data_IF_020243342499
#
_entry.id   IF_020243342499
#
_cell.length_a   1.000
_cell.length_b   1.000
_cell.length_c   1.000
_cell.angle_alpha   90.00
_cell.angle_beta   90.00
_cell.angle_gamma   90.00
#
_symmetry.space_group_name_H-M   'P 1'
#
loop_
_entity.id
_entity.type
_entity.pdbx_description
1 polymer ?
#
# COMPACT_ATOMS: atom_id res chain seq x y z
N UNK A 1 -15.71 -12.54 -7.39
CA UNK A 1 -14.62 -11.23 -7.54
C UNK A 1 -14.23 -11.63 -8.96
N UNK A 2 -14.33 -10.33 -9.69
CA UNK A 2 -14.16 -9.96 -11.23
C UNK A 2 -13.00 -9.24 -11.29
N UNK A 3 -12.56 -9.81 -12.88
CA UNK A 3 -11.20 -9.04 -12.98
C UNK A 3 -11.57 -8.14 -14.37
N UNK A 4 -11.05 -6.93 -14.32
CA UNK A 4 -11.31 -5.89 -14.74
C UNK A 4 -10.36 -4.95 -15.24
N UNK A 5 -10.28 -4.26 -16.12
CA UNK A 5 -9.07 -3.70 -17.14
C UNK A 5 -9.34 -2.25 -17.33
N UNK A 6 -8.03 -1.18 -17.16
CA UNK A 6 -8.85 -0.16 -17.79
C UNK A 6 -7.58 0.43 -18.43
N UNK A 7 -7.28 1.38 -19.62
CA UNK A 7 -6.00 1.81 -20.00
C UNK A 7 -5.72 3.00 -19.75
N UNK A 8 -4.95 2.94 -18.69
CA UNK A 8 -4.22 5.04 -18.70
C UNK A 8 -3.95 5.54 -19.49
N UNK A 9 -3.82 6.99 -19.66
CA UNK A 9 -3.44 7.78 -20.87
C UNK A 9 -2.25 7.88 -21.43
N UNK A 10 -1.32 7.26 -21.03
CA UNK A 10 -0.37 6.73 -21.61
C UNK A 10 -0.31 4.88 -22.42
N UNK A 11 -0.92 4.61 -22.45
CA UNK A 11 -1.62 3.29 -22.70
C UNK A 11 -0.92 1.85 -22.26
N UNK A 12 -0.63 2.22 -20.96
CA UNK A 12 -1.00 1.11 -19.98
C UNK A 12 -1.96 0.36 -19.67
N UNK A 13 -2.05 -0.78 -19.91
CA UNK A 13 -3.25 -1.80 -19.49
C UNK A 13 -3.24 -2.39 -17.97
N UNK A 14 -4.30 -1.50 -17.30
CA UNK A 14 -4.00 -1.98 -15.39
C UNK A 14 -4.82 -2.83 -15.50
N UNK A 15 -4.70 -4.17 -14.69
CA UNK A 15 -5.65 -4.81 -14.26
C UNK A 15 -6.09 -4.49 -12.70
N UNK A 16 -7.21 -4.91 -12.52
CA UNK A 16 -7.67 -4.76 -10.94
C UNK A 16 -8.98 -5.89 -10.84
N UNK A 17 -8.97 -6.02 -9.31
CA UNK A 17 -9.91 -6.86 -9.12
C UNK A 17 -11.18 -6.02 -8.55
N UNK A 18 -12.40 -6.23 -8.84
CA UNK A 18 -13.76 -5.88 -8.33
C UNK A 18 -14.40 -7.07 -7.63
N UNK A 19 -15.16 -6.68 -6.31
CA UNK A 19 -16.23 -7.38 -6.14
C UNK A 19 -17.88 -7.49 -6.88
N UNK A 20 -17.84 -6.07 -7.15
CA UNK A 20 -18.76 -5.95 -8.79
C UNK A 20 -18.29 -5.86 -10.04
N UNK A 21 -18.97 -6.91 -10.89
CA UNK A 21 -18.78 -6.31 -12.73
C UNK A 21 -19.13 -4.93 -12.88
N UNK A 22 -18.08 -4.51 -13.73
CA UNK A 22 -18.46 -3.00 -13.84
C UNK A 22 -19.49 -2.47 -14.79
N UNK A 23 -19.65 -3.47 -15.54
CA UNK A 23 -20.84 -3.34 -16.84
C UNK A 23 -22.39 -3.58 -15.65
N UNK A 24 -22.17 -4.10 -14.81
CA UNK A 24 -23.24 -4.46 -14.05
C UNK A 24 -23.85 -3.50 -12.58
N UNK A 25 -22.89 -2.72 -12.59
CA UNK A 25 -23.53 -1.62 -11.92
C UNK A 25 -24.76 -0.60 -11.87
N UNK A 26 -25.02 -1.26 -12.75
CA UNK A 26 -26.81 -0.32 -13.05
C UNK A 26 -27.74 -0.43 -11.99
N UNK A 27 -27.89 -0.84 -10.95
CA UNK A 27 -28.51 -1.43 -9.90
C UNK A 27 -28.43 -0.53 -8.66
N UNK A 28 -28.64 -0.93 -7.26
CA UNK A 28 -28.35 -0.24 -6.61
C UNK A 28 -26.55 -1.02 -5.84
N UNK A 29 -25.66 -0.07 -6.17
CA UNK A 29 -24.71 -0.19 -6.01
C UNK A 29 -24.59 0.22 -4.44
N UNK A 30 -23.50 -0.55 -4.09
CA UNK A 30 -22.93 -0.05 -2.27
C UNK A 30 -22.70 1.67 -2.56
N UNK A 31 -23.13 2.29 -1.61
CA UNK A 31 -22.94 3.86 -1.25
C UNK A 31 -21.11 4.23 -1.41
N UNK A 32 -20.53 3.18 -0.48
CA UNK A 32 -19.02 3.19 -0.11
C UNK A 32 -18.21 1.87 -0.98
N UNK A 33 -16.95 2.52 -1.81
CA UNK A 33 -15.64 1.27 -2.01
C UNK A 33 -15.23 1.64 -1.31
N UNK A 34 -14.23 0.48 -1.17
CA UNK A 34 -12.87 0.31 -0.82
C UNK A 34 -12.16 0.15 -1.79
N UNK A 35 -10.82 1.26 -1.74
CA UNK A 35 -10.18 1.06 -2.86
C UNK A 35 -8.90 0.40 -1.99
N UNK A 36 -8.03 -0.88 -2.31
CA UNK A 36 -6.96 -1.79 -1.71
C UNK A 36 -5.75 -1.63 -2.59
N UNK A 37 -4.83 -0.83 -2.49
CA UNK A 37 -3.54 -0.62 -2.86
C UNK A 37 -3.03 -1.08 -2.55
N UNK A 38 -2.21 -2.22 -3.29
CA UNK A 38 -0.87 -3.02 -2.79
C UNK A 38 0.53 -2.64 -2.78
N UNK A 39 1.44 -3.04 -1.78
CA UNK A 39 3.02 -2.37 -1.27
C UNK A 39 4.08 -2.92 -2.57
N UNK A 40 5.02 -2.75 -2.51
CA UNK A 40 6.29 -2.83 -3.45
C UNK A 40 6.14 -4.14 -3.74
N UNK A 41 6.33 -4.84 -5.42
CA UNK A 41 6.54 -5.93 -5.60
C UNK A 41 5.29 -6.88 -5.21
N UNK A 42 3.99 -6.73 -4.84
CA UNK A 42 3.14 -7.12 -4.35
C UNK A 42 2.09 -6.81 -5.64
N UNK A 43 0.79 -7.48 -5.53
CA UNK A 43 -0.59 -7.31 -6.49
C UNK A 43 -2.09 -6.96 -5.47
N UNK A 44 -2.27 -7.39 -6.17
CA UNK A 44 -3.69 -7.57 -5.49
C UNK A 44 -4.51 -8.95 -4.65
N UNK A 45 -4.02 -9.65 -5.58
CA UNK A 45 -3.45 -11.09 -4.63
C UNK A 45 -3.12 -10.72 -2.77
N UNK A 46 -2.41 -9.85 -2.48
CA UNK A 46 -2.10 -9.29 -0.96
C UNK A 46 -3.28 -9.26 -0.21
N UNK A 47 -4.64 -9.36 -0.75
CA UNK A 47 -5.70 -8.95 -0.06
C UNK A 47 -6.84 -10.44 -0.13
N UNK A 48 -6.20 -11.30 -0.69
CA UNK A 48 -6.64 -12.80 -0.40
C UNK A 48 -7.85 -12.82 1.03
N UNK A 49 -7.25 -12.69 2.24
CA UNK A 49 -7.73 -12.52 3.46
C UNK A 49 -8.87 -11.52 3.67
N UNK A 50 -8.71 -10.42 2.70
CA UNK A 50 -9.57 -9.40 3.32
C UNK A 50 -10.57 -9.38 2.39
N UNK A 51 -10.51 -9.34 1.08
CA UNK A 51 -11.68 -9.26 0.07
C UNK A 51 -12.80 -9.84 0.15
N UNK A 52 -13.04 -11.28 0.41
CA UNK A 52 -14.30 -11.59 0.53
C UNK A 52 -14.85 -10.93 1.69
N UNK A 53 -14.36 -10.76 3.04
CA UNK A 53 -15.11 -10.05 4.05
C UNK A 53 -15.51 -8.68 4.06
N UNK A 54 -14.46 -7.42 3.26
CA UNK A 54 -14.95 -6.24 3.46
C UNK A 54 -16.53 -6.28 1.92
N UNK A 55 -16.20 -7.32 1.09
CA UNK A 55 -17.16 -7.44 0.16
C UNK A 55 -18.86 -7.81 0.17
N UNK A 56 -18.80 -8.11 1.54
CA UNK A 56 -20.22 -8.53 2.14
C UNK A 56 -20.90 -6.90 2.40
N UNK A 57 -20.42 -5.92 2.81
CA UNK A 57 -20.77 -4.55 3.30
C UNK A 57 -20.49 -3.48 2.23
N UNK A 58 -19.26 -3.88 1.37
CA UNK A 58 -18.50 -2.40 0.35
C UNK A 58 -18.39 -2.75 -1.03
N UNK A 59 -18.26 -2.38 -1.57
CA UNK A 59 -17.56 -2.59 -3.22
C UNK A 59 -16.20 -2.33 -2.79
N UNK A 60 -15.58 -4.04 -3.00
CA UNK A 60 -13.77 -3.81 -2.99
C UNK A 60 -13.55 -3.79 -4.82
N UNK A 61 -12.58 -2.57 -4.55
CA UNK A 61 -11.55 -2.70 -5.66
C UNK A 61 -9.96 -2.94 -5.12
N UNK A 62 -9.97 -3.43 -5.93
CA UNK A 62 -8.23 -3.74 -5.82
C UNK A 62 -7.07 -3.98 -6.88
N UNK A 63 -6.14 -2.58 -7.49
CA UNK A 63 -5.77 -2.87 -8.43
C UNK A 63 -4.51 -3.58 -8.34
N UNK A 64 -3.74 -3.97 -9.55
CA UNK A 64 -2.36 -4.09 -9.57
C UNK A 64 -1.80 -2.83 -10.24
N UNK A 65 -0.70 -2.89 -9.46
CA UNK A 65 0.07 -1.35 -10.03
C UNK A 65 0.67 -1.83 -11.23
N UNK A 66 1.20 -0.54 -12.31
CA UNK A 66 1.81 -1.12 -13.51
C UNK A 66 3.48 -1.78 -12.62
N UNK A 67 3.68 -2.35 -14.04
CA UNK A 67 4.47 -3.68 -13.92
C UNK A 67 4.21 -4.36 -12.48
N UNK A 68 3.15 -4.89 -12.12
CA UNK A 68 2.90 -5.74 -10.87
C UNK A 68 1.49 -6.42 -11.20
N UNK A 69 1.81 -7.88 -10.90
CA UNK A 69 0.69 -8.96 -11.27
C UNK A 69 0.40 -9.00 -12.37
N UNK A 70 -0.91 -8.82 -12.54
CA UNK A 70 -2.05 -9.12 -14.14
C UNK A 70 -1.82 -7.35 -15.20
N UNK A 71 -1.12 -6.49 -14.54
CA UNK A 71 -0.81 -5.13 -14.88
C UNK A 71 0.26 -5.06 -16.42
N UNK A 72 0.13 -4.82 -17.02
CA UNK A 72 0.54 -4.76 -18.42
C UNK A 72 2.39 -4.19 -17.77
N UNK A 73 3.31 -4.81 -17.81
CA UNK A 73 4.48 -4.40 -18.19
C UNK A 73 5.39 -3.37 -19.09
N UNK A 74 5.94 -2.10 -18.67
CA UNK A 74 6.08 -1.18 -19.23
C UNK A 74 7.88 -0.90 -19.72
N UNK A 75 8.10 -0.33 -20.58
CA UNK A 75 9.23 0.43 -20.72
C UNK A 75 9.16 1.54 -19.50
N UNK A 76 8.59 2.25 -19.10
CA UNK A 76 8.96 3.06 -18.49
C UNK A 76 7.69 3.53 -17.17
N UNK A 77 8.07 4.58 -16.37
CA UNK A 77 6.65 4.96 -15.43
C UNK A 77 7.07 3.82 -13.90
N UNK A 78 7.98 3.91 -13.73
CA UNK A 78 8.38 3.16 -12.39
C UNK A 78 8.65 4.24 -10.99
N UNK A 79 7.81 4.97 -11.39
CA UNK A 79 7.86 6.09 -10.34
C UNK A 79 7.03 6.39 -9.40
N UNK A 80 6.95 6.79 -8.55
CA UNK A 80 5.72 7.50 -7.48
C UNK A 80 4.37 8.23 -8.45
N UNK A 81 4.38 9.47 -8.82
CA UNK A 81 4.12 10.08 -9.14
C UNK A 81 3.30 9.56 -10.34
N UNK A 82 3.99 8.80 -11.40
CA UNK A 82 3.52 8.08 -12.57
C UNK A 82 2.14 6.98 -11.79
N UNK A 83 2.51 6.79 -10.73
CA UNK A 83 1.70 5.76 -10.15
C UNK A 83 0.58 6.07 -9.94
N UNK A 84 0.52 7.90 -8.90
CA UNK A 84 -0.58 8.43 -8.47
C UNK A 84 -1.55 8.93 -9.84
N UNK A 85 -0.68 9.25 -11.34
CA UNK A 85 -1.21 9.53 -12.09
C UNK A 85 -2.32 8.11 -12.61
N UNK A 86 -1.99 6.69 -12.61
CA UNK A 86 -2.51 5.14 -13.06
C UNK A 86 -3.86 5.19 -11.70
N UNK A 87 -3.57 6.01 -10.90
CA UNK A 87 -4.74 6.06 -9.69
C UNK A 87 -5.75 6.86 -9.88
N UNK A 88 -5.90 8.37 -10.51
CA UNK A 88 -6.39 9.04 -10.62
C UNK A 88 -7.36 7.99 -12.03
N UNK A 89 -6.87 8.05 -12.96
CA UNK A 89 -7.27 7.17 -14.30
C UNK A 89 -8.09 6.10 -13.41
N UNK A 90 -7.85 5.04 -12.66
CA UNK A 90 -8.45 4.51 -12.12
C UNK A 90 -9.93 4.72 -11.34
N UNK A 91 -9.95 5.95 -10.37
CA UNK A 91 -10.88 6.67 -9.84
C UNK A 91 -11.79 7.26 -10.88
N UNK A 92 -11.09 7.57 -12.10
CA UNK A 92 -11.89 8.06 -13.13
C UNK A 92 -12.98 7.51 -13.66
N UNK A 93 -11.91 5.91 -14.22
CA UNK A 93 -12.89 5.20 -14.58
C UNK A 93 -14.08 4.23 -13.78
N UNK A 94 -13.93 4.41 -12.37
CA UNK A 94 -14.67 3.66 -11.46
C UNK A 94 -16.14 4.96 -11.00
N UNK A 95 -15.95 6.14 -11.29
CA UNK A 95 -16.29 7.16 -11.29
C UNK A 95 -17.86 7.20 -12.40
N UNK A 96 -17.15 6.38 -13.58
CA UNK A 96 -17.72 6.53 -14.48
C UNK A 96 -18.62 5.56 -14.41
N UNK A 97 -18.83 4.72 -13.74
CA UNK A 97 -19.60 3.22 -13.74
C UNK A 97 -20.59 3.95 -12.61
N UNK A 98 -20.12 4.11 -11.29
CA UNK A 98 -21.06 4.74 -10.46
C UNK A 98 -20.39 5.93 -9.75
N UNK A 99 -21.61 6.88 -9.18
CA UNK A 99 -21.71 7.44 -8.20
C UNK A 99 -21.40 7.11 -6.47
N UNK A 100 -20.07 6.85 -6.22
CA UNK A 100 -19.74 5.91 -4.83
C UNK A 100 -18.76 7.11 -4.22
N UNK A 101 -19.34 6.65 -3.02
CA UNK A 101 -18.31 7.48 -1.81
C UNK A 101 -16.73 6.48 -1.48
N UNK A 102 -15.51 7.08 -2.07
CA UNK A 102 -14.30 6.20 -2.74
C UNK A 102 -13.50 6.27 -1.01
N UNK A 103 -12.73 5.31 -0.40
CA UNK A 103 -11.70 5.39 0.17
C UNK A 103 -10.80 4.28 0.16
N UNK A 104 -9.61 5.19 -0.21
CA UNK A 104 -8.60 3.94 -0.44
C UNK A 104 -7.78 3.34 0.98
N UNK A 105 -7.17 2.75 0.71
CA UNK A 105 -6.33 1.99 1.78
C UNK A 105 -4.95 2.03 1.18
N UNK A 106 -3.70 2.31 0.84
CA UNK A 106 -2.41 2.20 0.50
C UNK A 106 -1.85 1.48 1.82
N UNK A 107 -1.15 -0.09 1.33
CA UNK A 107 0.29 -0.74 2.17
C UNK A 107 1.18 -0.55 1.42
N UNK A 108 2.00 0.05 2.54
CA UNK A 108 3.24 0.33 1.90
C UNK A 108 3.50 1.77 0.93
N UNK A 109 4.49 1.41 -0.27
CA UNK A 109 4.18 2.03 -1.80
C UNK A 109 3.31 2.87 -1.87
N UNK A 110 1.90 1.93 -1.82
CA UNK A 110 0.57 2.07 -1.87
C UNK A 110 0.01 3.20 -0.87
N UNK A 111 0.75 3.78 -0.08
CA UNK A 111 0.03 4.80 0.61
C UNK A 111 0.72 5.98 0.13
N UNK A 112 2.41 5.81 0.07
CA UNK A 112 3.17 6.69 -0.98
C UNK A 112 2.33 7.65 -2.27
N UNK A 113 2.18 6.19 -2.80
CA UNK A 113 0.85 6.62 -4.10
C UNK A 113 -0.02 7.51 -3.70
N UNK A 114 -1.08 7.41 -2.83
CA UNK A 114 -2.00 8.40 -2.08
C UNK A 114 -1.59 9.75 -1.99
N UNK A 115 -0.25 9.89 -0.87
CA UNK A 115 0.04 11.02 -0.82
C UNK A 115 0.62 11.98 -2.12
N UNK A 116 1.21 10.90 -2.77
CA UNK A 116 1.52 11.68 -4.19
C UNK A 116 0.08 12.14 -4.86
N UNK A 117 -0.61 11.84 -4.54
CA UNK A 117 -2.19 11.92 -5.26
C UNK A 117 -2.78 12.92 -4.62
N UNK A 118 -2.62 13.00 -3.57
CA UNK A 118 -2.54 14.22 -2.56
C UNK A 118 -2.13 15.92 -3.16
N UNK A 119 -0.72 15.83 -3.02
CA UNK A 119 -0.07 16.53 -3.90
C UNK A 119 -0.05 16.81 -5.14
N UNK A 120 -1.21 16.18 -5.94
CA UNK A 120 -0.16 16.14 -7.34
C UNK A 120 -2.39 16.86 -7.49
N UNK A 121 -3.48 16.41 -6.95
CA UNK A 121 -4.61 16.45 -7.25
C UNK A 121 -5.75 16.75 -6.30
N UNK A 122 -5.04 16.98 -5.13
CA UNK A 122 -5.90 17.32 -3.73
C UNK A 122 -6.42 15.82 -3.68
N UNK A 123 -7.51 16.72 -2.31
CA UNK A 123 -7.99 15.16 -1.37
C UNK A 123 -9.97 14.92 -2.43
N UNK A 124 -10.41 16.11 -2.82
CA UNK A 124 -11.66 15.51 -3.12
C UNK A 124 -12.54 14.89 -3.70
N UNK A 125 -11.57 13.62 -4.03
CA UNK A 125 -11.73 12.14 -4.55
C UNK A 125 -11.78 11.27 -3.69
N UNK A 126 -11.84 11.62 -3.00
CA UNK A 126 -11.36 10.68 -1.67
C UNK A 126 -12.49 11.19 -0.30
N UNK A 127 -13.26 10.46 0.54
CA UNK A 127 -14.20 10.66 1.78
C UNK A 127 -12.73 10.61 2.71
N UNK A 128 -12.11 9.52 2.59
CA UNK A 128 -10.82 9.34 3.80
C UNK A 128 -9.89 8.85 3.49
N UNK A 129 -8.72 8.58 4.59
CA UNK A 129 -7.65 7.56 3.82
C UNK A 129 -7.46 6.54 4.88
N UNK A 130 -6.50 5.79 4.23
CA UNK A 130 -6.15 4.85 5.15
C UNK A 130 -4.40 4.42 4.69
N UNK A 131 -3.36 4.64 5.56
CA UNK A 131 -2.38 4.26 5.37
C UNK A 131 -1.70 3.46 6.30
N UNK A 132 -1.35 2.45 5.22
CA UNK A 132 -1.13 0.70 6.31
C UNK A 132 0.92 0.69 6.11
N UNK A 133 1.68 1.21 7.41
CA UNK A 133 2.63 0.31 7.56
C UNK A 133 3.60 1.74 6.19
N UNK A 134 3.76 2.35 6.27
CA UNK A 134 4.27 3.37 5.73
C UNK A 134 4.88 4.79 6.76
N UNK A 135 5.89 5.39 6.56
CA UNK A 135 6.87 6.33 7.00
C UNK A 135 6.35 7.53 5.39
N UNK A 136 6.28 8.78 5.91
CA UNK A 136 6.05 9.63 5.07
C UNK A 136 7.25 10.20 4.56
N UNK A 137 8.72 9.29 4.72
CA UNK A 137 10.02 9.50 4.02
C UNK A 137 10.83 8.52 4.64
N UNK A 138 11.08 7.24 3.49
CA UNK A 138 12.05 6.18 3.34
C UNK A 138 13.57 6.69 3.95
N UNK A 139 13.89 7.76 3.28
CA UNK A 139 15.45 8.69 3.27
C UNK A 139 14.97 9.27 5.00
N UNK A 140 16.80 9.20 5.15
CA UNK A 140 17.21 10.18 6.51
C UNK A 140 17.13 11.61 5.59
N UNK A 141 17.01 12.50 6.58
CA UNK A 141 16.76 14.21 6.15
C UNK A 141 17.56 14.64 7.32
N UNK A 142 17.87 15.71 6.89
CA UNK A 142 18.28 16.91 7.80
C UNK A 142 17.31 17.75 8.17
N UNK A 143 16.12 17.46 7.55
CA UNK A 143 15.12 18.63 7.95
C UNK A 143 14.72 17.67 8.62
N UNK A 144 13.52 18.79 10.04
CA UNK A 144 12.87 18.27 11.19
C UNK A 144 13.22 17.10 11.97
N UNK A 145 14.30 16.83 11.77
CA UNK A 145 15.12 15.48 12.49
C UNK A 145 14.96 14.16 12.23
N UNK A 146 14.92 14.22 11.01
CA UNK A 146 14.09 12.48 10.43
C UNK A 146 15.60 12.17 9.69
N UNK A 147 15.80 10.61 10.89
CA UNK A 147 17.13 10.25 11.09
C UNK A 147 16.48 8.52 11.03
N UNK A 148 17.17 7.85 11.37
CA UNK A 148 17.24 6.35 11.36
C UNK A 148 16.22 5.73 12.26
N UNK A 149 15.40 6.35 13.44
CA UNK A 149 14.49 5.98 14.12
C UNK A 149 13.19 5.90 13.70
N UNK A 150 13.12 6.95 12.34
CA UNK A 150 11.80 7.22 11.74
C UNK A 150 12.11 6.54 10.24
N UNK A 151 13.22 6.96 9.37
CA UNK A 151 13.45 6.03 8.06
C UNK A 151 13.05 4.59 8.48
N UNK A 152 13.27 4.57 6.84
CA UNK A 152 13.01 2.89 6.35
C UNK A 152 14.38 2.15 7.26
N UNK A 153 14.36 1.19 7.60
CA UNK A 153 15.42 0.16 8.39
C UNK A 153 16.45 -0.07 7.08
N UNK A 154 16.06 -0.61 6.06
CA UNK A 154 16.89 -1.09 4.70
C UNK A 154 17.34 0.19 4.01
N UNK A 155 16.83 1.16 3.82
CA UNK A 155 16.87 1.96 2.52
C UNK A 155 16.82 3.37 2.98
N UNK A 156 16.94 3.50 4.31
CA UNK A 156 17.71 4.97 4.64
C UNK A 156 18.39 6.10 4.54
N UNK A 157 19.66 5.77 3.68
CA UNK A 157 20.48 6.82 2.52
C UNK A 157 20.85 6.11 1.61
N UNK A 158 21.78 6.57 0.92
CA UNK A 158 22.02 6.87 -0.32
C UNK A 158 23.17 5.13 -0.73
N UNK A 159 23.75 4.96 0.13
CA UNK A 159 24.75 3.57 0.46
C UNK A 159 23.73 2.19 0.07
N UNK A 160 22.73 2.25 1.08
CA UNK A 160 21.42 0.92 1.71
C UNK A 160 20.87 1.11 0.68
N UNK A 161 20.24 2.05 0.24
CA UNK A 161 19.70 2.59 -1.15
C UNK A 161 20.01 1.57 -2.38
N UNK A 162 21.66 1.86 -2.65
CA UNK A 162 21.99 1.82 -4.02
C UNK A 162 22.53 0.17 -3.68
N UNK A 163 22.52 -0.48 -2.39
CA UNK A 163 22.69 -2.00 -1.96
C UNK A 163 21.64 -2.57 -2.35
N UNK A 164 20.85 -2.04 -1.93
CA UNK A 164 19.01 -2.79 -2.05
C UNK A 164 18.61 -2.79 -3.72
N UNK A 165 19.10 -1.67 -4.76
CA UNK A 165 18.90 -1.85 -6.18
C UNK A 165 19.86 -2.87 -6.69
N UNK A 166 21.44 -2.52 -6.49
CA UNK A 166 22.29 -3.93 -6.70
C UNK A 166 21.36 -5.58 -6.40
N UNK A 167 21.17 -5.86 -5.23
CA UNK A 167 20.48 -6.97 -4.85
C UNK A 167 19.02 -7.20 -5.50
N UNK A 168 18.44 -6.51 -5.85
CA UNK A 168 17.43 -6.42 -7.03
C UNK A 168 17.49 -7.46 -8.48
N UNK A 169 18.96 -6.09 -8.85
CA UNK A 169 18.92 -6.49 -10.17
C UNK A 169 19.59 -7.89 -10.39
N UNK A 170 20.60 -8.15 -9.17
CA UNK A 170 21.72 -8.91 -9.48
C UNK A 170 21.53 -10.19 -8.32
N UNK A 171 20.85 -10.45 -7.65
CA UNK A 171 20.44 -11.44 -6.46
C UNK A 171 18.86 -11.70 -6.82
N UNK A 172 18.07 -11.18 -7.86
CA UNK A 172 16.75 -11.00 -7.65
C UNK A 172 15.62 -12.69 -6.77
N UNK A 173 16.40 -13.55 -6.86
CA UNK A 173 15.76 -15.17 -6.62
C UNK A 173 15.76 -14.61 -4.76
N UNK A 174 16.95 -13.78 -4.52
CA UNK A 174 16.81 -13.94 -2.91
C UNK A 174 16.51 -12.77 -2.29
N UNK A 175 16.41 -11.56 -3.13
CA UNK A 175 15.62 -9.91 -2.87
C UNK A 175 13.92 -10.32 -2.69
N UNK A 176 13.62 -11.39 -3.45
CA UNK A 176 12.08 -12.13 -3.26
C UNK A 176 11.76 -12.37 -2.55
N UNK A 177 12.67 -13.67 -1.65
CA UNK A 177 12.48 -14.27 -0.40
C UNK A 177 12.78 -13.33 0.69
N UNK A 178 13.79 -12.36 0.65
CA UNK A 178 14.40 -11.63 1.89
C UNK A 178 13.26 -10.66 1.86
N UNK A 179 12.25 -10.43 0.87
CA UNK A 179 11.30 -9.69 1.36
C UNK A 179 10.13 -10.23 2.14
N UNK A 180 9.57 -10.98 1.58
CA UNK A 180 8.72 -12.22 2.00
C UNK A 180 8.99 -12.47 3.54
N UNK A 181 10.49 -12.30 4.00
CA UNK A 181 10.86 -13.04 5.06
C UNK A 181 10.54 -11.76 6.50
N UNK A 182 11.03 -10.85 5.80
CA UNK A 182 11.02 -9.45 6.25
C UNK A 182 9.93 -8.83 6.39
N UNK A 183 8.83 -8.78 5.59
CA UNK A 183 7.23 -8.33 6.09
C UNK A 183 6.33 -9.07 7.11
N UNK A 184 6.87 -10.46 7.13
CA UNK A 184 6.10 -11.30 7.93
C UNK A 184 6.51 -10.98 9.35
N UNK A 185 5.73 -10.76 10.31
CA UNK A 185 6.58 -10.06 11.98
C UNK A 185 6.74 -11.87 12.49
N UNK A 186 6.36 -12.57 12.67
CA UNK A 186 6.50 -13.62 13.23
C UNK A 186 7.40 -14.74 12.06
N UNK A 187 8.53 -14.30 11.39
CA UNK A 187 9.62 -14.21 10.53
C UNK A 187 10.81 -13.15 11.29
N UNK A 188 10.61 -11.70 11.01
CA UNK A 188 11.72 -10.78 10.98
C UNK A 188 11.52 -10.64 12.81
N UNK A 189 10.56 -10.66 13.53
CA UNK A 189 10.87 -10.43 14.97
C UNK A 189 9.95 -11.50 15.46
N UNK A 190 9.99 -12.53 15.44
CA UNK A 190 9.34 -13.82 16.23
C UNK A 190 9.10 -13.87 17.70
N UNK A 191 7.93 -14.31 17.89
CA UNK A 191 7.39 -14.56 19.56
C UNK A 191 7.48 -15.84 19.69
N UNK A 192 7.89 -16.24 21.24
CA UNK A 192 7.52 -17.67 21.61
C UNK A 192 5.60 -18.47 21.43
N UNK A 193 4.57 -17.21 21.59
CA UNK A 193 3.55 -17.26 21.63
C UNK A 193 2.97 -17.09 19.73
N UNK A 194 3.80 -16.86 18.65
CA UNK A 194 3.33 -17.03 17.80
C UNK A 194 2.30 -17.37 17.27
N UNK A 195 2.92 -19.17 17.51
CA UNK A 195 1.60 -20.35 16.77
C UNK A 195 1.81 -20.99 15.63
N UNK A 196 2.28 -20.17 15.00
CA UNK A 196 2.93 -20.38 13.75
C UNK A 196 3.21 -21.59 13.01
N UNK A 197 3.19 -22.85 12.65
CA UNK A 197 3.45 -23.91 12.55
C UNK A 197 4.43 -23.12 11.35
N UNK A 198 6.15 -24.70 11.32
CA UNK A 198 6.79 -24.17 10.19
C UNK A 198 6.50 -24.45 9.09
N UNK A 199 4.98 -25.38 8.70
CA UNK A 199 4.83 -25.55 7.38
C UNK A 199 3.82 -24.35 6.80
N UNK A 200 3.39 -23.83 7.52
CA UNK A 200 2.63 -22.02 7.28
C UNK A 200 3.55 -21.25 7.29
N UNK A 201 4.20 -21.06 7.72
CA UNK A 201 5.65 -20.35 7.45
C UNK A 201 6.24 -20.15 6.19
N UNK A 202 6.39 -21.81 5.54
CA UNK A 202 6.66 -22.40 4.81
C UNK A 202 6.23 -21.66 3.58
N UNK A 203 4.52 -22.13 3.65
CA UNK A 203 3.33 -21.51 2.32
C UNK A 203 2.88 -20.15 2.49
N UNK A 204 3.48 -19.33 3.38
CA UNK A 204 3.03 -17.89 3.80
C UNK A 204 4.34 -17.48 2.46
N UNK A 205 5.46 -17.80 3.18
CA UNK A 205 6.87 -17.59 2.19
C UNK A 205 6.66 -17.49 1.09
N UNK A 206 6.46 -18.91 0.21
CA UNK A 206 5.91 -19.34 -0.80
C UNK A 206 5.13 -18.50 -1.78
N UNK A 207 3.84 -18.17 -1.28
CA UNK A 207 2.84 -17.29 -1.66
C UNK A 207 2.98 -16.01 -1.55
N UNK A 208 3.82 -15.03 -0.81
CA UNK A 208 4.90 -13.89 -1.20
C UNK A 208 5.61 -13.41 -2.30
N UNK A 209 6.97 -14.52 -1.81
CA UNK A 209 7.40 -14.59 -3.25
C UNK A 209 7.12 -15.24 -4.59
N UNK A 210 6.13 -15.64 -4.86
CA UNK A 210 5.41 -16.15 -6.01
C UNK A 210 4.83 -14.89 -6.68
N UNK A 211 4.17 -14.44 -5.51
CA UNK A 211 3.86 -12.78 -6.12
C UNK A 211 4.50 -11.84 -6.84
N UNK A 212 5.84 -11.48 -5.80
CA UNK A 212 6.88 -11.27 -6.17
C UNK A 212 7.57 -11.52 -7.20
N UNK A 213 7.58 -12.51 -7.40
CA UNK A 213 8.39 -13.48 -8.70
C UNK A 213 7.99 -12.57 -10.15
N UNK A 214 6.58 -12.22 -9.57
CA UNK A 214 6.33 -11.75 -10.99
C UNK A 214 6.33 -10.64 -11.55
N UNK A 215 7.04 -9.96 -10.96
CA UNK A 215 7.78 -8.12 -10.96
C UNK A 215 9.01 -8.26 -11.91
N UNK A 216 9.20 -7.50 -12.67
CA UNK A 216 10.74 -7.06 -13.20
C UNK A 216 11.01 -6.70 -12.38
N UNK A 217 12.82 -7.15 -11.97
CA UNK A 217 13.37 -6.98 -11.10
C UNK A 217 14.11 -5.54 -11.14
N UNK A 218 14.34 -5.01 -12.58
CA UNK A 218 15.21 -3.89 -12.84
C UNK A 218 14.16 -2.42 -12.63
N UNK A 219 12.85 -3.24 -13.12
CA UNK A 219 11.88 -1.33 -12.81
C UNK A 219 11.91 -1.89 -10.95
N UNK A 220 11.55 -2.87 -10.45
CA UNK A 220 11.23 -2.91 -8.94
C UNK A 220 12.92 -1.92 -8.31
N UNK A 221 13.74 -2.41 -8.64
CA UNK A 221 14.88 -1.90 -8.11
C UNK A 221 15.12 -0.08 -9.02
N UNK A 222 14.45 0.63 -9.86
CA UNK A 222 14.21 1.60 -10.51
C UNK A 222 13.14 2.55 -9.36
N UNK A 223 11.65 1.48 -9.09
CA UNK A 223 10.59 2.31 -8.17
C UNK A 223 11.62 2.57 -6.89
N UNK A 224 12.43 1.55 -6.50
CA UNK A 224 12.60 1.20 -5.29
C UNK A 224 13.77 2.89 -4.87
N UNK A 225 14.21 3.10 -5.80
CA UNK A 225 15.08 4.51 -5.97
C UNK A 225 14.08 5.64 -6.07
N UNK A 226 13.60 5.97 -6.66
CA UNK A 226 12.57 6.84 -6.71
C UNK A 226 11.30 6.65 -4.92
N UNK A 227 10.47 5.67 -5.02
CA UNK A 227 10.43 6.09 -4.04
C UNK A 227 11.18 6.25 -2.50
N UNK A 228 12.27 5.85 -2.18
CA UNK A 228 13.11 5.96 -0.93
C UNK A 228 13.10 7.37 -0.99
N UNK A 229 13.45 8.05 -1.96
CA UNK A 229 13.75 9.82 -1.87
C UNK A 229 12.51 10.93 -1.76
N UNK A 230 11.54 9.83 -2.19
CA UNK A 230 10.32 10.96 -2.44
C UNK A 230 9.71 11.57 -0.89
N UNK A 231 9.89 12.69 -0.68
CA UNK A 231 9.63 13.46 0.81
C UNK A 231 8.06 13.78 0.92
N UNK A 232 6.78 12.98 1.36
CA UNK A 232 5.82 13.40 1.41
C UNK A 232 5.46 13.82 2.58
N UNK A 233 6.02 14.82 3.38
CA UNK A 233 5.79 14.91 4.61
C UNK A 233 5.07 16.41 4.70
N UNK A 234 5.09 16.89 3.39
CA UNK A 234 4.41 18.08 3.41
C UNK A 234 2.67 18.29 2.65
N UNK A 235 3.15 16.65 1.87
CA UNK A 235 1.74 16.42 1.55
C UNK A 235 0.36 15.74 2.27
N UNK A 236 1.29 15.28 3.23
CA UNK A 236 0.42 14.79 4.40
C UNK A 236 -0.16 16.04 5.13
N UNK A 237 0.35 17.06 5.06
CA UNK A 237 -0.21 18.35 5.89
C UNK A 237 -1.71 19.32 5.54
N UNK A 238 -1.04 18.56 4.02
CA UNK A 238 -2.66 19.12 3.21
C UNK A 238 -3.86 18.51 3.47
N UNK A 239 -3.77 17.13 3.88
CA UNK A 239 -4.96 16.66 4.17
C UNK A 239 -6.09 17.04 4.58
N UNK A 240 -7.22 17.11 4.10
CA UNK A 240 -8.63 17.43 4.33
C UNK A 240 -9.81 16.43 4.79
N UNK A 241 -9.39 15.53 4.57
CA UNK A 241 -10.30 14.59 5.04
C UNK A 241 -9.87 13.22 5.93
N UNK A 242 -10.91 12.39 6.82
CA UNK A 242 -10.67 11.76 7.56
C UNK A 242 -9.20 10.64 7.59
N UNK A 243 -8.68 10.76 8.08
CA UNK A 243 -7.17 9.28 8.08
C UNK A 243 -7.36 8.41 9.12
N UNK A 244 -6.80 7.21 8.48
CA UNK A 244 -6.71 6.10 9.57
C UNK A 244 -5.19 5.65 9.32
N UNK A 245 -3.82 5.39 10.22
CA UNK A 245 -2.81 5.20 10.20
C UNK A 245 -2.82 3.61 11.01
N UNK A 246 -2.50 2.55 9.62
CA UNK A 246 -2.56 1.62 10.41
C UNK A 246 -0.80 0.43 10.41
N UNK A 247 -0.88 0.48 11.50
CA UNK A 247 0.80 0.28 11.97
C UNK A 247 1.13 -1.20 12.82
N UNK A 248 2.10 -1.67 12.04
CA UNK A 248 2.90 -3.24 12.89
C UNK A 248 3.72 -3.35 13.60
N UNK A 249 3.63 -3.06 14.72
CA UNK A 249 4.86 -3.50 15.54
C UNK A 249 6.13 -4.02 15.63
N UNK A 250 5.73 -5.01 14.68
CA UNK A 250 7.20 -5.39 14.74
C UNK A 250 7.36 -5.72 13.55
N UNK A 251 7.05 -4.66 12.36
CA UNK A 251 7.32 -4.26 11.10
C UNK A 251 9.01 -3.86 11.57
N UNK A 252 9.71 -5.01 10.18
CA UNK A 252 10.97 -4.50 9.61
C UNK A 252 11.39 -3.50 8.66
N UNK A 253 10.58 -3.14 8.50
CA UNK A 253 10.59 -1.94 7.48
C UNK A 253 10.96 -0.66 8.00
N UNK A 254 9.46 -0.58 9.05
CA UNK A 254 9.87 1.62 9.45
C UNK A 254 9.26 1.19 10.89
N UNK A 255 10.27 2.05 11.73
CA UNK A 255 9.93 2.13 12.87
C UNK A 255 8.47 2.77 12.91
N UNK A 256 8.33 1.76 14.64
CA UNK A 256 6.66 2.46 14.83
C UNK A 256 6.99 4.57 14.77
N UNK A 257 7.71 5.24 15.09
CA UNK A 257 7.61 6.34 15.27
C UNK A 257 7.51 6.93 14.03
N UNK A 258 8.23 6.67 13.01
CA UNK A 258 8.16 6.71 11.67
C UNK A 258 6.76 6.66 11.03
N UNK A 259 5.91 5.70 11.29
CA UNK A 259 4.74 5.49 10.91
C UNK A 259 3.77 6.27 11.12
N UNK A 260 3.87 6.70 12.79
CA UNK A 260 3.00 7.35 13.36
C UNK A 260 3.12 9.11 12.91
N UNK A 261 4.46 9.47 12.48
CA UNK A 261 5.04 10.98 12.30
C UNK A 261 3.21 10.98 11.37
N UNK A 262 2.88 10.37 10.42
CA UNK A 262 1.68 11.10 9.39
C UNK A 262 0.69 11.09 10.37
N UNK A 263 0.22 10.72 11.23
CA UNK A 263 -0.90 11.18 12.04
C UNK A 263 -0.41 12.43 12.70
N UNK A 264 0.72 12.79 13.14
CA UNK A 264 1.20 14.19 13.83
C UNK A 264 0.94 15.05 12.75
N UNK A 265 0.81 15.15 11.87
CA UNK A 265 1.06 16.03 10.65
C UNK A 265 -0.15 16.32 10.52
N UNK A 266 -1.09 15.46 10.24
CA UNK A 266 -2.01 15.93 10.04
C UNK A 266 -2.78 16.11 11.47
N UNK A 267 -3.13 15.80 12.22
CA UNK A 267 -3.41 16.30 13.61
C UNK A 267 -2.65 17.89 13.85
N UNK A 268 -1.15 18.41 13.80
CA UNK A 268 -1.09 19.52 13.59
C UNK A 268 -1.84 20.64 12.85
N UNK A 269 -1.76 20.21 12.00
CA UNK A 269 -3.12 20.78 10.76
C UNK A 269 -4.47 20.62 10.97
N UNK A 270 -4.64 19.75 11.38
CA UNK A 270 -6.21 19.57 11.18
C UNK A 270 -6.46 18.68 12.51
N UNK A 271 -6.97 19.76 13.99
CA UNK A 271 -6.80 18.42 15.26
C UNK A 271 -8.37 17.75 15.22
N UNK A 272 -8.20 15.87 15.39
CA UNK A 272 -9.28 15.52 15.35
C UNK A 272 -9.34 14.78 14.05
N UNK A 273 -8.90 15.03 12.60
CA UNK A 273 -8.78 14.18 11.26
C UNK A 273 -8.19 12.99 11.40
N UNK A 274 -7.20 13.05 12.44
CA UNK A 274 -6.36 11.67 12.48
C UNK A 274 -6.23 10.56 13.11
N UNK A 275 -6.45 9.28 13.03
CA UNK A 275 -5.97 8.31 14.30
C UNK A 275 -5.47 7.52 13.66
N UNK A 276 -4.45 6.42 15.00
CA UNK A 276 -3.84 5.30 14.54
C UNK A 276 -4.44 4.04 15.28
N UNK A 277 -3.76 2.72 14.42
CA UNK A 277 -4.35 1.56 14.64
C UNK A 277 -3.17 0.99 14.97
N UNK A 278 -2.73 0.15 16.07
CA UNK A 278 -1.09 -0.69 15.66
C UNK A 278 -1.59 -1.72 16.42
N UNK A 279 -0.73 -2.87 15.38
CA UNK A 279 -1.38 -4.36 15.04
C UNK A 279 0.10 -4.60 16.07
N UNK A 280 -0.11 -6.07 16.82
CA UNK A 280 1.07 -6.76 16.74
C UNK A 280 1.76 -8.05 15.88
N UNK A 281 1.62 -7.29 14.73
CA UNK A 281 1.88 -7.66 13.19
C UNK A 281 3.67 -7.30 12.79
N UNK A 282 4.04 -7.89 11.82
CA UNK A 282 4.96 -7.30 10.93
C UNK A 282 4.27 -6.34 9.63
N UNK A 283 5.09 -6.25 8.60
CA UNK A 283 4.70 -5.13 7.72
C UNK A 283 3.24 -4.88 6.70
N UNK A 284 2.72 -6.38 7.00
CA UNK A 284 1.38 -7.35 6.27
C UNK A 284 0.78 -7.55 6.73
N UNK A 285 0.04 -6.58 8.25
CA UNK A 285 -0.88 -6.57 9.26
C UNK A 285 -2.35 -7.27 8.55
N UNK A 286 -2.62 -6.38 7.42
CA UNK A 286 -3.83 -7.31 6.64
C UNK A 286 -3.73 -8.56 6.19
N UNK A 287 -2.86 -9.26 6.55
CA UNK A 287 -2.01 -10.88 6.00
C UNK A 287 -2.34 -11.48 7.68
N UNK A 288 -1.67 -10.84 8.46
CA UNK A 288 -1.10 -11.48 9.90
C UNK A 288 -2.80 -11.00 10.63
N UNK A 289 -3.24 -10.32 10.70
CA UNK A 289 -4.70 -10.12 11.47
C UNK A 289 -5.80 -9.73 10.63
N UNK A 290 -5.98 -10.35 9.96
CA UNK A 290 -6.79 -10.16 8.76
C UNK A 290 -8.62 -9.81 9.51
N UNK A 291 -8.79 -10.22 10.61
CA UNK A 291 -10.13 -10.19 10.74
C UNK A 291 -10.45 -8.81 11.59
N UNK A 292 -9.32 -8.50 12.32
CA UNK A 292 -9.33 -6.90 12.71
C UNK A 292 -8.59 -6.04 12.03
N UNK A 293 -8.28 -6.21 10.72
CA UNK A 293 -7.98 -5.44 9.69
C UNK A 293 -9.67 -5.22 9.13
N UNK A 294 -9.86 -6.10 8.73
CA UNK A 294 -11.36 -5.78 8.26
C UNK A 294 -12.45 -5.16 9.08
N UNK A 295 -12.65 -5.38 10.39
CA UNK A 295 -13.11 -4.94 10.99
C UNK A 295 -13.02 -3.59 11.06
N UNK A 296 -11.70 -2.98 11.30
CA UNK A 296 -11.38 -1.49 11.72
C UNK A 296 -11.48 -0.70 9.99
N UNK A 297 -11.26 -1.64 9.21
CA UNK A 297 -11.25 -1.00 7.77
C UNK A 297 -13.14 -0.65 7.67
N UNK A 298 -13.92 -1.47 7.73
CA UNK A 298 -15.25 -1.35 7.68
C UNK A 298 -16.19 -0.29 8.21
N UNK A 299 -15.29 -0.33 9.56
CA UNK A 299 -15.44 0.67 10.53
C UNK A 299 -15.16 1.92 10.20
N UNK A 300 -14.04 2.20 9.40
CA UNK A 300 -13.63 3.84 8.64
C UNK A 300 -14.48 3.79 7.88
N UNK A 301 -14.35 3.07 6.51
CA UNK A 301 -14.99 3.38 5.65
C UNK A 301 -16.40 3.68 5.81
N UNK A 302 -17.50 2.87 6.78
CA UNK A 302 -18.85 3.65 7.32
C UNK A 302 -18.71 4.73 7.96
N UNK A 303 -17.36 5.29 8.64
CA UNK A 303 -17.73 6.57 9.34
C UNK A 303 -17.71 7.75 8.28
N UNK A 304 -16.88 7.55 6.96
CA UNK A 304 -16.27 8.42 6.33
C UNK A 304 -17.99 8.55 5.26
#
# INVERSE_FOLDING_TARGET
MHKEYFNTNDGCKIAFRSSLPLKEVTGVAPEKCVLLMHGFSGSSDYFIRNFASLSKSLWVVAPDMRGHGDSSQTRGGYHVARLAADLSGLVAHIRKTASVSIVPVGCSIGAAVLWTYVELFGCNDFAGFVFVDQAPLQDRSAFDGWDEIKAHTGCYDEMTMLAAQYNWINNSKKAHIDLAIGCLGYRCAPKEDDGISAEQQAKDEAFFTNISAKCDQTWLARLLADHTRYDHREAIETITVPVLVMAGRRSSCFPLEGMLESVRRVEKSRPGLARSSVFDSGHWLFYEEPERFNKEIAEFVNSC
#
